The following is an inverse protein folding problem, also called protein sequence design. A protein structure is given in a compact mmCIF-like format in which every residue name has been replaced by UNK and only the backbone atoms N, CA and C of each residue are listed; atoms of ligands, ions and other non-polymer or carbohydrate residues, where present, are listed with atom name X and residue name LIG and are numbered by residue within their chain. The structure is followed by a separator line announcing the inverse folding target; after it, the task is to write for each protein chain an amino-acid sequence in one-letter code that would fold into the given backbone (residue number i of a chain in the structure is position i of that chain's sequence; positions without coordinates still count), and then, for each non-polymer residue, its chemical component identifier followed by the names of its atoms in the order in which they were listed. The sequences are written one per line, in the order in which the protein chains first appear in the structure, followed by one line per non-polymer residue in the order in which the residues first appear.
data_IF_948971507856
#
_entry.id   IF_948971507856
#
_cell.length_a   1.000
_cell.length_b   1.000
_cell.length_c   1.000
_cell.angle_alpha   90.00
_cell.angle_beta   90.00
_cell.angle_gamma   90.00
#
_symmetry.space_group_name_H-M   'P 1'
#
loop_
_entity.id
_entity.type
_entity.pdbx_description
1 polymer ?
#
# COMPACT_ATOMS: atom_id res chain seq x y z
N UNK A 1 -1.48 22.21 36.25
CA UNK A 1 -1.40 20.85 35.72
C UNK A 1 0.34 20.63 35.90
N UNK A 2 0.19 19.38 36.56
CA UNK A 2 2.27 19.72 36.61
C UNK A 2 2.27 18.48 35.42
N UNK A 3 3.25 19.46 34.31
CA UNK A 3 3.41 18.55 33.01
C UNK A 3 4.21 17.49 33.83
N UNK A 4 4.20 16.04 33.69
CA UNK A 4 4.55 14.87 33.32
C UNK A 4 6.27 15.10 32.96
N UNK A 5 7.23 14.74 33.49
CA UNK A 5 8.51 15.23 32.84
C UNK A 5 8.75 14.09 31.24
N UNK A 6 9.34 14.85 30.55
CA UNK A 6 9.30 14.23 29.15
C UNK A 6 10.63 12.82 29.76
N UNK A 7 10.38 11.72 29.31
CA UNK A 7 11.55 10.16 29.83
C UNK A 7 12.84 10.84 28.44
N UNK A 8 13.65 11.25 28.59
CA UNK A 8 14.64 11.39 27.84
C UNK A 8 15.11 10.32 27.31
N UNK A 9 15.60 9.57 27.90
CA UNK A 9 16.37 8.09 28.04
C UNK A 9 15.33 7.40 27.13
N UNK A 10 14.31 7.60 27.48
CA UNK A 10 13.20 6.67 26.60
C UNK A 10 12.79 7.49 25.14
N UNK A 11 13.34 8.85 24.95
CA UNK A 11 13.23 9.42 23.81
C UNK A 11 14.19 8.94 22.93
N UNK A 12 15.62 9.23 23.73
CA UNK A 12 17.14 8.65 22.94
C UNK A 12 16.99 7.77 22.25
N UNK A 13 16.45 6.49 23.19
CA UNK A 13 16.05 4.73 22.51
C UNK A 13 15.24 4.99 21.63
N UNK A 14 14.17 5.24 21.17
CA UNK A 14 13.03 5.51 20.10
C UNK A 14 13.93 6.33 18.89
N UNK A 15 14.85 7.24 19.01
CA UNK A 15 15.35 8.53 17.88
C UNK A 15 16.67 7.42 17.55
N UNK A 16 17.22 6.14 18.45
CA UNK A 16 18.28 5.57 17.82
C UNK A 16 17.71 4.19 17.41
N UNK A 17 17.00 3.45 17.71
CA UNK A 17 16.14 2.54 16.67
C UNK A 17 15.15 3.25 15.64
N UNK A 18 14.89 4.56 15.52
CA UNK A 18 14.54 4.93 14.27
C UNK A 18 15.96 5.25 12.85
N UNK A 19 16.78 6.22 14.13
CA UNK A 19 17.92 5.98 12.99
C UNK A 19 18.34 4.76 12.32
N UNK A 20 18.30 3.51 13.09
CA UNK A 20 18.73 2.61 12.39
C UNK A 20 17.67 1.86 11.41
N UNK A 21 16.44 1.84 11.67
CA UNK A 21 15.29 1.26 10.99
C UNK A 21 15.40 1.89 9.36
N UNK A 22 15.96 3.52 9.65
CA UNK A 22 15.64 4.06 8.07
C UNK A 22 17.30 4.23 7.45
N UNK A 23 18.31 3.57 8.01
CA UNK A 23 19.57 3.63 7.64
C UNK A 23 20.42 5.02 7.30
N UNK A 24 20.06 5.96 8.61
CA UNK A 24 20.45 7.27 8.66
C UNK A 24 21.85 7.30 9.05
N UNK A 25 22.29 6.07 9.88
CA UNK A 25 23.56 5.78 10.81
C UNK A 25 24.41 4.91 9.22
N UNK A 26 25.22 6.05 8.73
CA UNK A 26 26.57 5.19 8.14
C UNK A 26 27.01 3.68 8.67
N UNK A 27 26.97 2.80 8.20
CA UNK A 27 28.03 1.61 8.85
C UNK A 27 29.37 1.80 9.08
N UNK A 28 29.79 3.07 10.09
CA UNK A 28 30.61 3.26 10.05
C UNK A 28 31.66 2.22 10.98
N UNK A 29 31.23 0.84 11.46
CA UNK A 29 31.33 -0.18 12.52
C UNK A 29 32.22 -1.14 11.50
N UNK A 30 31.93 -0.97 9.95
CA UNK A 30 33.39 -1.82 9.35
C UNK A 30 34.39 -1.39 9.95
N UNK A 31 35.04 -1.56 11.34
CA UNK A 31 35.93 -1.39 12.03
C UNK A 31 36.97 -2.57 11.84
N UNK A 32 37.02 -2.74 10.60
CA UNK A 32 38.50 -3.47 10.55
C UNK A 32 39.64 -3.41 11.13
N UNK A 33 40.20 -3.65 12.23
CA UNK A 33 41.37 -3.39 12.66
C UNK A 33 42.78 -3.34 11.81
N UNK A 34 43.17 -2.29 12.08
CA UNK A 34 44.38 -1.24 11.32
C UNK A 34 45.45 -3.18 10.84
N UNK A 35 45.56 -3.75 10.01
CA UNK A 35 46.43 -4.52 10.20
C UNK A 35 47.45 -3.87 9.47
N UNK A 36 49.02 -3.78 9.65
CA UNK A 36 50.21 -3.90 9.33
C UNK A 36 50.47 -4.09 8.34
N UNK A 37 51.61 -3.13 7.59
CA UNK A 37 51.72 -3.32 5.69
C UNK A 37 52.60 -4.21 5.76
N UNK A 38 51.79 -5.49 4.61
CA UNK A 38 52.78 -6.00 3.98
C UNK A 38 52.39 -6.86 2.38
N UNK A 39 52.45 -6.28 1.47
CA UNK A 39 52.64 -7.12 0.45
C UNK A 39 51.81 -7.67 0.04
N UNK A 40 51.01 -7.67 -1.07
CA UNK A 40 51.07 -8.39 -2.50
C UNK A 40 49.65 -8.51 -2.87
N UNK A 41 49.18 -8.62 -4.47
CA UNK A 41 48.61 -8.75 -5.06
C UNK A 41 47.24 -9.69 -4.64
N UNK A 42 45.71 -9.39 -4.70
CA UNK A 42 44.85 -9.59 -5.70
C UNK A 42 43.62 -9.08 -5.40
N UNK A 43 42.19 -9.21 -6.73
CA UNK A 43 41.63 -9.41 -6.81
C UNK A 43 40.34 -8.30 -6.80
N UNK A 44 39.99 -7.51 -7.55
CA UNK A 44 38.93 -6.31 -7.80
C UNK A 44 37.60 -7.27 -7.22
N UNK A 45 36.85 -7.22 -5.99
CA UNK A 45 35.59 -7.58 -5.56
C UNK A 45 35.08 -6.46 -5.76
N UNK A 46 34.67 -5.84 -7.15
CA UNK A 46 33.65 -4.88 -6.99
C UNK A 46 32.57 -5.28 -5.42
N UNK A 47 32.62 -5.22 -4.40
CA UNK A 47 31.58 -4.77 -3.57
C UNK A 47 30.35 -4.37 -3.90
N UNK A 48 29.76 -4.72 -4.96
CA UNK A 48 28.02 -4.03 -4.74
C UNK A 48 27.58 -3.67 -3.62
N UNK A 49 27.52 -2.49 -2.89
CA UNK A 49 26.78 -2.51 -1.87
C UNK A 49 25.74 -3.40 -1.49
N UNK A 50 26.30 -4.63 -1.03
CA UNK A 50 24.93 -5.39 -0.49
C UNK A 50 23.65 -4.73 -0.09
N UNK A 51 22.61 -4.54 -0.87
CA UNK A 51 20.92 -4.19 -0.34
C UNK A 51 20.95 -5.15 0.79
N UNK A 52 21.62 -5.37 2.15
CA UNK A 52 21.01 -5.66 3.09
C UNK A 52 19.58 -4.94 2.94
N UNK A 53 18.56 -5.97 3.33
CA UNK A 53 17.11 -5.07 2.76
C UNK A 53 16.66 -4.39 4.74
N UNK A 54 16.85 -3.36 3.96
CA UNK A 54 16.52 -2.67 5.06
C UNK A 54 14.94 -2.26 5.13
N UNK A 55 14.47 -2.47 6.40
CA UNK A 55 12.78 -2.04 6.70
C UNK A 55 12.36 -0.66 5.62
N UNK A 56 13.30 0.61 6.17
CA UNK A 56 12.82 1.89 5.09
C UNK A 56 12.84 1.01 3.41
N UNK A 57 13.77 0.34 3.24
CA UNK A 57 13.37 -0.20 1.59
C UNK A 57 12.21 -0.76 1.34
N UNK A 58 11.90 -1.28 2.60
CA UNK A 58 10.38 -2.29 2.33
C UNK A 58 9.14 -1.26 2.26
N UNK A 59 9.48 -0.36 3.11
CA UNK A 59 8.44 0.50 3.78
C UNK A 59 8.26 1.56 2.41
N UNK A 60 9.23 2.30 2.05
CA UNK A 60 9.54 2.94 0.48
C UNK A 60 8.86 2.21 -0.64
N UNK A 61 9.16 1.04 -1.23
CA UNK A 61 8.24 0.19 -2.14
C UNK A 61 7.00 0.49 -1.55
N UNK A 62 5.78 -0.15 -0.64
CA UNK A 62 5.24 -0.53 -0.23
C UNK A 62 4.35 1.18 -0.46
N UNK A 63 4.82 2.12 0.22
CA UNK A 63 4.14 3.51 -0.53
C UNK A 63 4.23 3.65 -1.53
N UNK A 64 5.34 3.80 -2.32
CA UNK A 64 5.54 3.91 -3.95
C UNK A 64 4.40 2.65 -4.59
N UNK A 65 4.29 1.33 -4.29
CA UNK A 65 2.98 0.92 -4.58
C UNK A 65 1.60 0.94 -4.34
N UNK A 66 1.42 1.54 -3.04
CA UNK A 66 0.28 2.61 -2.48
C UNK A 66 -0.25 3.84 -3.72
N UNK A 67 1.13 4.38 -3.79
CA UNK A 67 0.50 5.55 -4.52
C UNK A 67 0.40 5.51 -5.93
N UNK A 68 0.83 4.27 -6.20
CA UNK A 68 0.24 4.37 -8.15
C UNK A 68 -0.98 3.46 -8.13
N UNK A 69 -1.42 2.85 -6.90
CA UNK A 69 -2.61 2.29 -6.72
C UNK A 69 -3.90 3.45 -6.65
N UNK A 70 -3.47 4.45 -5.94
CA UNK A 70 -4.14 5.08 -5.66
C UNK A 70 -4.05 6.62 -6.75
N UNK A 71 -3.34 6.83 -7.32
CA UNK A 71 -3.78 7.37 -8.65
C UNK A 71 -4.30 6.47 -9.88
N UNK A 72 -4.49 4.97 -9.39
CA UNK A 72 -5.45 4.51 -10.36
C UNK A 72 -4.37 3.76 -11.81
N UNK A 73 -3.35 4.14 -11.26
CA UNK A 73 -1.90 3.29 -12.16
C UNK A 73 -1.74 1.78 -11.70
N UNK A 74 -2.68 0.90 -12.09
CA UNK A 74 -2.74 -0.60 -11.27
C UNK A 74 -1.62 -1.34 -12.32
N UNK A 75 -1.09 -1.08 -13.31
CA UNK A 75 -0.20 -1.73 -14.20
C UNK A 75 1.23 -1.13 -13.57
N UNK A 76 1.49 -0.47 -13.10
CA UNK A 76 2.75 0.12 -12.65
C UNK A 76 2.96 -0.60 -11.27
N UNK A 77 1.77 -0.35 -10.16
CA UNK A 77 1.39 -1.49 -8.83
C UNK A 77 1.90 -2.67 -9.13
N UNK A 78 1.42 -2.96 -10.05
CA UNK A 78 1.58 -4.86 -10.13
C UNK A 78 2.80 -5.20 -10.50
N UNK A 79 3.56 -4.38 -11.41
CA UNK A 79 5.20 -4.53 -11.96
C UNK A 79 6.04 -4.44 -10.59
N UNK A 80 5.83 -3.31 -10.09
CA UNK A 80 6.41 -3.18 -8.58
C UNK A 80 6.05 -4.30 -7.36
N UNK A 81 4.98 -5.35 -7.67
CA UNK A 81 4.60 -6.09 -6.57
C UNK A 81 5.01 -7.42 -6.93
N UNK A 82 5.54 -7.49 -8.74
CA UNK A 82 5.79 -8.75 -8.93
C UNK A 82 7.75 -8.44 -8.77
N UNK A 83 7.85 -7.44 -9.01
CA UNK A 83 9.89 -7.58 -8.67
C UNK A 83 10.12 -7.33 -7.01
N UNK A 84 9.67 -7.26 -6.09
CA UNK A 84 9.64 -6.90 -4.84
C UNK A 84 8.82 -8.02 -3.82
N UNK A 85 7.78 -8.32 -4.13
CA UNK A 85 6.76 -9.29 -3.58
C UNK A 85 6.03 -9.93 -4.17
N UNK A 86 6.66 -11.54 -5.36
CA UNK A 86 5.79 -11.99 -6.76
C UNK A 86 4.85 -12.83 -5.45
N UNK A 87 5.04 -13.11 -4.60
CA UNK A 87 4.27 -14.15 -3.76
C UNK A 87 3.15 -13.81 -3.47
N UNK A 88 2.79 -12.48 -3.28
CA UNK A 88 1.74 -11.95 -3.20
C UNK A 88 0.36 -12.57 -4.12
N UNK A 89 0.91 -12.04 -5.11
CA UNK A 89 0.10 -12.67 -6.34
C UNK A 89 -0.20 -13.95 -6.32
N UNK A 90 0.53 -14.69 -5.64
CA UNK A 90 -0.34 -15.80 -5.55
C UNK A 90 -1.70 -16.52 -4.88
N UNK A 91 -1.38 -15.20 -3.88
CA UNK A 91 -3.39 -15.12 -3.61
C UNK A 91 -3.88 -14.99 -5.04
N UNK A 92 -4.96 -15.43 -5.37
CA UNK A 92 -5.98 -15.76 -6.31
C UNK A 92 -7.01 -14.30 -5.76
N UNK A 93 -7.19 -14.59 -4.82
CA UNK A 93 -8.76 -13.09 -3.96
C UNK A 93 -7.86 -11.97 -4.10
N UNK A 94 -6.37 -11.78 -3.99
CA UNK A 94 -5.92 -10.16 -3.88
C UNK A 94 -5.79 -9.99 -5.47
N UNK A 95 -5.22 -11.05 -6.21
CA UNK A 95 -5.12 -10.87 -7.69
C UNK A 95 -6.40 -10.79 -8.29
N UNK A 96 -7.64 -10.91 -7.94
CA UNK A 96 -8.51 -10.78 -8.53
C UNK A 96 -9.33 -9.41 -8.53
N UNK A 97 -9.02 -9.15 -6.94
CA UNK A 97 -9.33 -7.75 -6.58
C UNK A 97 -8.44 -6.07 -7.80
N UNK A 98 -6.94 -7.06 -7.52
CA UNK A 98 -6.16 -5.90 -8.35
C UNK A 98 -6.75 -6.06 -9.52
N UNK A 99 -7.29 -6.88 -10.44
CA UNK A 99 -7.51 -7.00 -11.54
C UNK A 99 -9.10 -6.74 -12.40
N UNK A 100 -9.51 -6.29 -11.15
CA UNK A 100 -10.91 -6.17 -11.36
C UNK A 100 -11.05 -4.83 -11.49
N UNK A 101 -10.00 -4.11 -10.28
CA UNK A 101 -9.65 -2.55 -9.87
C UNK A 101 -9.24 -2.29 -11.83
N UNK A 102 -8.29 -2.84 -11.88
CA UNK A 102 -7.58 -2.38 -13.37
C UNK A 102 -8.40 -2.40 -14.67
N UNK A 103 -9.83 -3.28 -14.58
CA UNK A 103 -10.48 -3.07 -15.68
C UNK A 103 -11.31 -1.98 -15.81
N UNK A 104 -11.80 -1.71 -14.03
CA UNK A 104 -12.58 -0.04 -14.02
C UNK A 104 -11.68 0.74 -14.32
N UNK A 105 -10.32 0.87 -14.04
CA UNK A 105 -9.39 2.02 -14.46
C UNK A 105 -9.61 2.42 -16.03
N UNK A 106 -9.35 0.88 -16.47
CA UNK A 106 -9.53 1.02 -18.09
C UNK A 106 -10.70 1.84 -18.87
N UNK A 107 -11.69 1.59 -17.81
CA UNK A 107 -13.37 2.07 -18.59
C UNK A 107 -13.18 3.06 -17.92
N UNK A 108 -12.93 3.94 -16.64
CA UNK A 108 -12.61 5.17 -16.47
C UNK A 108 -12.34 6.18 -16.82
N UNK A 109 -11.11 5.84 -18.10
CA UNK A 109 -10.67 6.44 -19.29
C UNK A 109 -12.01 7.28 -20.29
N UNK A 110 -12.69 6.52 -20.38
CA UNK A 110 -13.64 7.08 -21.51
C UNK A 110 -13.37 6.65 -23.13
N UNK A 111 -11.94 5.98 -23.31
CA UNK A 111 -11.65 6.31 -24.33
C UNK A 111 -11.93 4.68 -25.03
N UNK A 112 -11.73 4.79 -26.68
CA UNK A 112 -12.40 3.48 -27.06
C UNK A 112 -11.20 3.19 -27.13
N UNK A 113 -9.77 2.86 -26.67
CA UNK A 113 -8.26 2.54 -26.79
C UNK A 113 -8.68 1.67 -25.02
N UNK A 114 -9.32 2.43 -23.91
CA UNK A 114 -9.50 2.23 -23.13
C UNK A 114 -10.58 1.22 -22.92
N UNK A 115 -11.80 0.66 -23.57
CA UNK A 115 -12.47 -0.17 -23.32
C UNK A 115 -12.29 -1.21 -24.25
N UNK A 116 -11.39 -1.23 -25.12
CA UNK A 116 -10.62 -2.25 -25.75
C UNK A 116 -10.07 -3.04 -24.70
N UNK A 117 -8.38 -2.11 -23.94
CA UNK A 117 -7.51 -2.64 -23.06
C UNK A 117 -8.74 -3.11 -21.89
N UNK A 118 -9.84 -2.58 -21.73
CA UNK A 118 -10.66 -3.30 -20.60
C UNK A 118 -11.29 -4.82 -21.25
N UNK A 119 -11.33 -4.78 -22.65
CA UNK A 119 -12.18 -5.97 -22.96
C UNK A 119 -10.96 -6.88 -22.96
N UNK A 120 -9.79 -6.55 -23.33
CA UNK A 120 -8.78 -7.54 -23.97
C UNK A 120 -8.46 -7.77 -21.91
N UNK A 121 -8.45 -7.00 -21.42
CA UNK A 121 -8.19 -7.62 -19.93
C UNK A 121 -8.97 -8.39 -19.14
N UNK A 122 -10.44 -8.23 -19.40
CA UNK A 122 -11.28 -9.10 -19.05
C UNK A 122 -11.50 -10.66 -19.78
N UNK A 123 -10.73 -10.48 -20.51
CA UNK A 123 -10.65 -11.80 -21.16
C UNK A 123 -9.40 -12.50 -20.90
N UNK A 124 -8.29 -11.43 -20.78
CA UNK A 124 -6.79 -12.51 -20.72
C UNK A 124 -6.62 -12.78 -19.28
N UNK A 125 -6.93 -11.94 -18.52
CA UNK A 125 -6.43 -12.16 -17.06
C UNK A 125 -8.45 -12.39 -16.04
N UNK A 126 -8.89 -11.12 -15.94
CA UNK A 126 -10.16 -11.18 -15.08
C UNK A 126 -11.19 -12.48 -14.99
N UNK A 127 -11.46 -12.77 -16.22
CA UNK A 127 -12.31 -14.16 -16.45
C UNK A 127 -11.46 -15.27 -16.03
N UNK A 128 -10.50 -15.84 -15.66
CA UNK A 128 -9.44 -16.86 -15.49
C UNK A 128 -9.30 -16.41 -14.02
N UNK A 129 -9.11 -15.46 -13.65
CA UNK A 129 -8.69 -15.21 -12.07
C UNK A 129 -9.75 -15.10 -11.50
N UNK A 130 -11.26 -15.07 -11.59
CA UNK A 130 -12.62 -15.32 -11.33
C UNK A 130 -12.77 -16.73 -11.04
N UNK A 131 -12.37 -17.55 -11.83
CA UNK A 131 -13.16 -18.85 -11.49
C UNK A 131 -11.70 -19.63 -10.65
N UNK A 132 -11.17 -19.05 -10.37
CA UNK A 132 -10.20 -19.66 -9.41
C UNK A 132 -9.56 -19.30 -8.44
N UNK A 133 -10.59 -17.87 -8.04
CA UNK A 133 -10.48 -17.40 -6.78
C UNK A 133 -11.12 -17.95 -5.95
N UNK A 134 -12.64 -17.33 -5.19
CA UNK A 134 -13.72 -18.44 -4.31
C UNK A 134 -14.95 -18.50 -5.16
N UNK A 135 -15.90 -18.98 -4.56
CA UNK A 135 -17.17 -19.40 -5.04
C UNK A 135 -18.09 -18.36 -5.42
N UNK A 136 -17.96 -17.74 -4.99
CA UNK A 136 -18.65 -16.14 -5.01
C UNK A 136 -18.10 -14.82 -6.25
N UNK A 137 -16.58 -14.95 -6.09
CA UNK A 137 -16.07 -14.11 -7.48
C UNK A 137 -16.47 -14.36 -9.26
N UNK A 138 -17.19 -15.11 -9.16
CA UNK A 138 -18.46 -15.52 -10.45
C UNK A 138 -19.19 -14.40 -10.57
N UNK A 139 -19.92 -13.85 -9.74
CA UNK A 139 -20.58 -13.40 -9.16
C UNK A 139 -20.51 -11.82 -9.23
N UNK A 140 -18.94 -11.38 -8.56
CA UNK A 140 -18.43 -10.29 -8.50
C UNK A 140 -17.99 -9.72 -9.75
N UNK A 141 -17.67 -10.81 -10.72
CA UNK A 141 -17.52 -10.77 -12.17
C UNK A 141 -18.45 -10.38 -12.93
N UNK A 142 -19.48 -11.31 -12.96
CA UNK A 142 -20.52 -10.86 -13.37
C UNK A 142 -21.29 -9.40 -13.27
N UNK A 143 -21.26 -8.98 -11.74
CA UNK A 143 -21.69 -7.98 -11.65
C UNK A 143 -20.75 -6.79 -11.73
N UNK A 144 -19.42 -6.43 -11.86
CA UNK A 144 -18.59 -5.55 -12.61
C UNK A 144 -18.75 -5.50 -13.91
N UNK A 145 -19.61 -6.62 -14.45
CA UNK A 145 -19.77 -6.39 -16.36
C UNK A 145 -20.94 -5.14 -16.92
N UNK A 146 -21.67 -5.38 -15.79
CA UNK A 146 -22.57 -3.97 -16.17
C UNK A 146 -21.35 -2.34 -16.12
N UNK A 147 -20.71 -2.25 -15.56
CA UNK A 147 -19.56 -1.16 -15.67
C UNK A 147 -19.60 -0.61 -16.92
N UNK A 148 -19.94 -1.51 -18.23
CA UNK A 148 -20.21 -1.21 -19.72
C UNK A 148 -21.33 -0.64 -19.96
N UNK A 149 -21.80 -0.88 -19.32
CA UNK A 149 -23.59 -0.41 -19.32
C UNK A 149 -24.00 1.09 -18.52
N UNK A 150 -23.50 0.73 -17.29
CA UNK A 150 -23.56 2.09 -16.69
C UNK A 150 -22.41 2.93 -16.74
N UNK A 151 -22.53 4.31 -16.78
CA UNK A 151 -21.71 4.96 -16.64
C UNK A 151 -21.30 5.52 -15.41
N UNK A 152 -19.64 6.13 -15.30
CA UNK A 152 -19.75 6.05 -14.06
C UNK A 152 -20.23 7.45 -13.10
N UNK A 153 -20.77 8.38 -13.66
CA UNK A 153 -21.51 9.64 -13.23
C UNK A 153 -22.84 9.01 -12.69
N UNK A 154 -23.42 7.52 -12.68
CA UNK A 154 -24.59 7.91 -12.65
C UNK A 154 -24.82 6.73 -11.19
N UNK A 155 -25.04 7.66 -10.53
CA UNK A 155 -25.39 7.18 -8.99
C UNK A 155 -26.58 6.25 -8.66
N UNK A 156 -27.24 5.90 -9.49
CA UNK A 156 -28.54 5.10 -9.07
C UNK A 156 -27.89 3.76 -9.69
N UNK A 157 -26.23 3.56 -10.52
CA UNK A 157 -25.84 2.43 -10.81
C UNK A 157 -25.94 1.37 -9.35
N UNK A 158 -26.20 -0.12 -9.96
CA UNK A 158 -25.57 -0.91 -8.98
C UNK A 158 -24.55 -1.14 -9.05
N UNK A 159 -23.52 -0.58 -9.71
CA UNK A 159 -21.88 -0.47 -9.76
C UNK A 159 -21.23 0.63 -9.43
N UNK A 160 -22.09 1.88 -8.98
CA UNK A 160 -21.74 2.94 -8.53
C UNK A 160 -20.66 3.04 -7.83
N UNK A 161 -20.72 2.00 -6.40
CA UNK A 161 -19.32 1.96 -5.53
C UNK A 161 -18.44 1.16 -6.07
N UNK A 162 -18.18 0.31 -7.25
CA UNK A 162 -17.41 0.57 -8.43
C UNK A 162 -16.50 1.52 -8.37
N UNK A 163 -17.01 2.43 -8.96
CA UNK A 163 -16.70 3.63 -9.84
C UNK A 163 -16.10 4.77 -8.59
N UNK A 164 -16.33 4.30 -7.32
CA UNK A 164 -15.91 5.31 -6.69
C UNK A 164 -14.41 5.16 -6.14
N UNK A 165 -13.58 6.40 -5.94
CA UNK A 165 -12.23 6.74 -5.86
C UNK A 165 -12.09 5.64 -4.32
N UNK A 166 -13.21 6.03 -3.31
CA UNK A 166 -12.95 5.05 -2.07
C UNK A 166 -12.64 3.42 -2.17
N UNK A 167 -13.36 2.89 -3.74
CA UNK A 167 -12.93 1.57 -3.63
C UNK A 167 -10.94 1.36 -3.78
N UNK A 168 -10.73 2.10 -4.38
CA UNK A 168 -9.36 2.63 -5.10
C UNK A 168 -8.57 2.55 -3.73
N UNK A 169 -8.80 3.00 -2.91
CA UNK A 169 -8.02 3.43 -1.57
C UNK A 169 -8.28 2.36 -0.59
N UNK A 170 -9.18 1.81 -0.61
CA UNK A 170 -9.73 0.55 0.06
C UNK A 170 -8.52 -0.90 -0.58
N UNK A 171 -8.23 -0.92 -1.69
CA UNK A 171 -7.45 -1.82 -2.29
C UNK A 171 -6.25 -1.37 -2.00
N UNK A 172 -5.95 0.13 -2.33
CA UNK A 172 -3.84 0.67 -1.85
C UNK A 172 -4.33 0.34 -0.05
N UNK A 173 -5.04 0.35 0.27
CA UNK A 173 -4.68 0.26 1.85
C UNK A 173 -4.87 -1.25 2.27
N UNK A 174 -5.83 -2.36 1.45
CA UNK A 174 -5.47 -3.41 1.93
C UNK A 174 -4.02 -4.28 1.50
N UNK A 175 -3.84 -3.51 0.48
CA UNK A 175 -2.48 -4.03 -0.22
C UNK A 175 -1.26 -4.07 0.72
N UNK A 176 -1.28 -2.17 1.11
CA UNK A 176 0.15 -1.58 1.98
C UNK A 176 -0.17 -2.34 3.29
N UNK A 177 -1.73 -2.99 3.87
CA UNK A 177 -1.48 -3.82 4.84
C UNK A 177 -0.93 -5.19 4.83
N UNK A 178 -1.12 -6.07 3.18
CA UNK A 178 -0.53 -6.92 3.20
C UNK A 178 0.93 -7.35 3.19
N UNK A 179 1.29 -6.17 2.13
CA UNK A 179 2.67 -6.01 2.09
C UNK A 179 3.72 -5.84 3.49
N UNK A 180 3.01 -4.52 4.27
CA UNK A 180 3.68 -4.87 5.82
C UNK A 180 4.19 -6.36 6.46
N UNK A 181 2.94 -6.71 6.56
CA UNK A 181 2.88 -7.78 6.89
C UNK A 181 3.83 -9.03 6.76
N UNK A 182 3.83 -8.97 4.72
CA UNK A 182 4.35 -9.81 4.41
C UNK A 182 6.22 -9.80 4.62
N UNK A 183 6.58 -8.26 4.25
CA UNK A 183 7.75 -7.87 4.35
C UNK A 183 8.39 -7.24 5.75
N UNK A 184 8.11 -7.72 6.59
CA UNK A 184 7.97 -7.32 8.62
C UNK A 184 8.53 -5.74 8.04
N UNK A 185 7.69 -4.66 7.37
CA UNK A 185 7.99 -3.76 7.51
C UNK A 185 6.80 -2.43 8.10
N UNK A 186 7.51 -2.72 9.27
CA UNK A 186 6.42 -1.84 10.10
C UNK A 186 7.05 -0.54 10.24
N UNK A 187 5.94 0.74 10.74
CA UNK A 187 6.41 1.61 11.23
C UNK A 187 7.30 1.80 12.20
N UNK A 188 8.31 2.27 12.52
CA UNK A 188 9.19 2.80 13.57
C UNK A 188 8.24 3.36 14.42
N UNK A 189 8.06 3.11 16.23
CA UNK A 189 7.23 3.93 17.23
C UNK A 189 7.46 5.25 17.10
N UNK A 190 8.64 5.32 16.96
CA UNK A 190 9.45 7.21 16.90
C UNK A 190 8.53 7.61 15.00
N UNK A 191 8.40 7.41 14.17
CA UNK A 191 7.69 8.04 13.18
C UNK A 191 6.15 7.67 13.57
N UNK A 192 5.54 6.64 13.97
CA UNK A 192 3.77 6.87 15.04
C UNK A 192 3.73 7.84 15.38
N UNK A 193 4.38 8.06 16.54
CA UNK A 193 4.08 9.05 17.53
C UNK A 193 4.71 10.91 16.85
N UNK A 194 5.65 11.16 16.00
CA UNK A 194 5.51 12.20 14.93
C UNK A 194 4.92 12.32 14.36
N UNK A 195 3.78 11.15 13.76
CA UNK A 195 2.34 11.40 12.94
C UNK A 195 1.73 12.22 14.12
N UNK A 196 1.13 10.81 15.15
CA UNK A 196 0.25 11.57 15.98
C UNK A 196 0.35 13.09 16.61
N UNK A 197 2.12 13.05 17.00
CA UNK A 197 1.87 15.00 17.12
C UNK A 197 1.75 16.13 15.87
N UNK A 198 1.93 15.84 15.23
CA UNK A 198 1.49 16.25 13.33
C UNK A 198 0.16 16.11 13.30
N UNK A 199 -0.61 15.17 13.55
CA UNK A 199 -2.21 15.21 13.68
C UNK A 199 -2.98 16.24 14.57
N UNK A 200 -1.96 16.11 15.79
CA UNK A 200 -2.52 16.82 16.94
C UNK A 200 -2.39 18.25 16.46
N UNK A 201 -0.96 18.72 15.71
CA UNK A 201 -1.03 19.96 15.20
C UNK A 201 -1.89 20.89 14.39
N UNK A 202 -1.91 19.76 13.23
CA UNK A 202 -2.93 20.02 12.22
C UNK A 202 -4.22 20.76 12.81
N UNK A 203 -4.61 19.84 13.37
CA UNK A 203 -6.00 20.16 14.62
C UNK A 203 -5.76 21.33 15.11
N UNK A 204 -4.79 21.41 15.92
CA UNK A 204 -5.10 23.21 16.39
C UNK A 204 -5.16 24.79 15.32
N UNK A 205 -3.85 24.38 14.13
CA UNK A 205 -3.80 25.15 13.39
C UNK A 205 -4.90 25.72 12.35
N UNK A 206 -6.09 24.15 11.94
CA UNK A 206 -6.77 24.86 11.69
C UNK A 206 -7.87 25.21 12.38
N UNK A 207 -8.17 24.97 13.96
CA UNK A 207 -9.31 25.60 14.91
C UNK A 207 -8.29 27.02 14.76
N UNK A 208 -7.53 27.26 14.19
CA UNK A 208 -6.67 28.80 14.43
C UNK A 208 -6.97 29.47 12.94
N UNK A 209 -7.04 28.85 12.25
CA UNK A 209 -7.57 29.46 10.20
C UNK A 209 -6.12 29.58 10.25
N UNK A 210 -5.17 29.14 10.45
CA UNK A 210 -3.52 28.60 9.98
C UNK A 210 -3.11 27.61 9.26
N UNK A 211 -2.81 27.13 8.49
CA UNK A 211 -2.22 26.68 7.41
C UNK A 211 -0.95 26.03 8.25
N UNK A 212 -0.83 24.63 8.49
CA UNK A 212 0.03 23.90 9.58
C UNK A 212 1.62 24.13 8.47
N UNK A 213 2.46 25.00 9.13
CA UNK A 213 3.97 24.78 8.21
C UNK A 213 4.38 23.19 7.98
N UNK A 214 4.02 22.31 8.82
CA UNK A 214 4.97 21.35 8.63
C UNK A 214 3.81 19.82 8.25
N UNK A 215 3.02 20.21 7.18
CA UNK A 215 1.94 19.88 6.89
C UNK A 215 2.63 18.34 5.78
N UNK A 216 3.98 19.05 5.01
CA UNK A 216 4.66 17.75 4.31
C UNK A 216 5.42 17.11 5.11
N UNK A 217 5.28 16.66 6.32
CA UNK A 217 6.00 16.10 7.10
C UNK A 217 5.79 14.65 7.14
N UNK A 218 4.51 14.33 7.16
CA UNK A 218 4.04 13.05 6.81
C UNK A 218 4.60 13.00 5.90
N UNK A 219 4.18 13.06 4.66
CA UNK A 219 4.55 12.80 3.40
C UNK A 219 6.41 12.22 3.37
N UNK A 220 7.27 12.76 4.04
CA UNK A 220 8.54 13.01 4.36
C UNK A 220 8.80 11.67 5.33
N UNK A 221 8.29 11.57 6.21
CA UNK A 221 8.58 10.50 7.17
C UNK A 221 7.38 8.82 6.32
N UNK A 222 6.85 9.25 5.13
CA UNK A 222 6.56 8.18 4.73
C UNK A 222 5.08 7.71 5.40
N UNK A 223 4.34 8.37 6.20
CA UNK A 223 3.60 8.09 7.04
C UNK A 223 1.99 8.36 6.17
N UNK A 224 1.65 6.66 6.00
CA UNK A 224 0.27 7.23 5.28
C UNK A 224 -1.14 6.91 6.49
N UNK A 225 -2.14 7.92 6.35
CA UNK A 225 -3.10 8.58 7.77
C UNK A 225 -4.17 6.91 8.10
N UNK A 226 -4.08 6.46 6.62
CA UNK A 226 -5.38 5.94 5.91
C UNK A 226 -4.98 3.81 6.50
N UNK A 227 -4.10 3.37 6.55
CA UNK A 227 -3.78 2.19 6.90
C UNK A 227 -4.53 1.91 7.84
N UNK A 228 -5.24 0.31 7.96
CA UNK A 228 -6.02 -0.50 8.75
C UNK A 228 -4.37 -1.18 9.45
N UNK A 229 -4.64 -1.18 10.65
CA UNK A 229 -3.25 -2.31 11.24
C UNK A 229 -3.39 -3.59 10.48
N UNK A 230 -1.82 -3.68 9.85
CA UNK A 230 -0.98 -5.02 9.53
C UNK A 230 -2.16 -6.25 9.81
N UNK A 231 -3.04 -7.14 8.89
CA UNK A 231 -4.22 -7.70 8.75
C UNK A 231 -3.28 -9.24 8.91
N UNK A 232 -3.06 -10.21 9.42
CA UNK A 232 -2.94 -11.09 9.80
C UNK A 232 -3.13 -12.33 8.30
N UNK A 233 -2.46 -13.14 7.98
CA UNK A 233 -3.26 -13.28 6.62
C UNK A 233 -4.49 -14.28 7.14
N UNK A 234 -4.95 -14.71 8.34
CA UNK A 234 -6.13 -15.52 8.78
C UNK A 234 -7.51 -14.42 8.68
N UNK A 235 -6.88 -13.12 8.91
CA UNK A 235 -8.30 -12.49 9.04
C UNK A 235 -8.94 -12.43 6.96
N UNK A 236 -7.70 -12.39 6.12
CA UNK A 236 -7.75 -12.21 4.52
C UNK A 236 -8.86 -13.66 4.11
N UNK A 237 -9.27 -14.57 4.73
CA UNK A 237 -10.29 -15.34 4.57
C UNK A 237 -11.52 -15.37 4.90
N UNK A 238 -12.22 -14.25 5.49
CA UNK A 238 -13.35 -13.95 6.32
C UNK A 238 -13.56 -13.22 5.01
N UNK A 239 -15.05 -14.08 4.34
CA UNK A 239 -16.07 -13.16 3.13
C UNK A 239 -16.40 -11.93 3.42
N UNK A 240 -16.67 -10.64 3.07
CA UNK A 240 -17.58 -9.80 3.76
C UNK A 240 -18.96 -10.24 3.84
N UNK A 241 -19.60 -10.25 4.54
CA UNK A 241 -21.01 -10.46 4.39
C UNK A 241 -21.73 -10.02 2.87
N UNK A 242 -22.02 -10.73 2.51
CA UNK A 242 -22.77 -10.45 1.19
C UNK A 242 -24.56 -9.66 1.86
N UNK A 243 -24.41 -8.46 1.24
CA UNK A 243 -25.66 -8.02 1.37
C UNK A 243 -26.43 -8.38 0.66
N UNK A 244 -27.42 -9.33 0.90
CA UNK A 244 -28.25 -9.29 0.36
C UNK A 244 -29.77 -7.99 0.31
N UNK A 245 -29.34 -7.55 -0.95
CA UNK A 245 -30.49 -6.26 -1.25
C UNK A 245 -31.24 -7.16 -1.40
N UNK A 246 -32.31 -6.93 0.05
CA UNK A 246 -33.79 -7.22 0.28
C UNK A 246 -34.21 -6.84 -1.25
N UNK A 247 -35.09 -7.83 -2.22
CA UNK A 247 -35.90 -7.61 -2.86
C UNK A 247 -37.29 -7.16 -2.51
N UNK A 248 -37.13 -6.44 -1.15
CA UNK A 248 -38.77 -6.50 -1.35
C UNK A 248 -39.76 -6.27 -2.35
N UNK A 249 -40.71 -7.79 -1.98
CA UNK A 249 -41.77 -7.95 -3.10
C UNK A 249 -42.30 -6.58 -3.10
N UNK A 250 -42.68 -6.36 -4.31
CA UNK A 250 -43.81 -6.00 -4.83
C UNK A 250 -44.77 -6.80 -4.80
N UNK A 251 -46.09 -7.53 -4.55
CA UNK A 251 -47.17 -8.23 -5.18
C UNK A 251 -48.23 -7.28 -4.44
#
# INVERSE_FOLDING_TARGET
MDSAPVNWEALDALIVEFAKSENLLEDSFSSSPPSSPSSSSCSSYSSSPSLSSSSYHSRLTIWKIRRSLEAGDIDAGMDLLRSHAPSILDDHRLLFRLQKQKFIEHLRKGTSEGRDLAIACLRTALAPCALDAYPEAYEEFKHVLLAFIYDKDDKTSPVANEWSERRRYDIAGLMSSVLRAHLHAYDPVFSMTLRYLITIHKGYCFRQGIVSPISDLTQRLLLDERDPPATARESLYEAPPFDEVRFLNYS
#
